data_IF_785243503396
#
_entry.id   IF_785243503396
#
_cell.length_a   1.000
_cell.length_b   1.000
_cell.length_c   1.000
_cell.angle_alpha   90.00
_cell.angle_beta   90.00
_cell.angle_gamma   90.00
#
_symmetry.space_group_name_H-M   'P 1'
#
loop_
_entity.id
_entity.type
_entity.pdbx_description
1 polymer ?
#
# COMPACT_ATOMS: atom_id res chain seq x y z
N UNK A 1 -28.49 -10.70 3.26
CA UNK A 1 -27.73 -9.66 3.78
C UNK A 1 -28.13 -8.34 5.04
N UNK A 2 -26.98 -8.34 5.52
CA UNK A 2 -26.57 -7.54 5.98
C UNK A 2 -26.67 -5.98 6.11
N UNK A 3 -27.41 -5.39 6.44
CA UNK A 3 -27.27 -3.73 5.94
C UNK A 3 -26.80 -2.74 7.18
N UNK A 4 -26.66 -1.91 7.26
CA UNK A 4 -26.68 -1.03 7.74
C UNK A 4 -28.41 -0.46 8.42
N UNK A 5 -28.99 -0.77 9.91
CA UNK A 5 -29.85 -0.53 10.22
C UNK A 5 -29.84 0.97 11.17
N UNK A 6 -30.54 2.02 10.52
CA UNK A 6 -30.39 3.02 10.96
C UNK A 6 -31.43 3.05 12.64
N UNK A 7 -30.88 3.33 14.12
CA UNK A 7 -31.98 3.20 14.82
C UNK A 7 -32.01 4.66 15.16
N UNK A 8 -32.84 5.07 16.21
CA UNK A 8 -32.64 6.22 16.74
C UNK A 8 -31.52 7.22 17.05
N UNK A 9 -31.78 8.47 16.53
CA UNK A 9 -30.49 8.77 16.62
C UNK A 9 -29.64 8.93 15.61
N UNK A 10 -29.51 8.42 14.23
CA UNK A 10 -29.04 7.82 13.19
C UNK A 10 -27.84 6.76 13.30
N UNK A 11 -27.76 6.33 14.60
CA UNK A 11 -27.11 5.03 14.93
C UNK A 11 -27.16 3.86 13.80
N UNK A 12 -26.22 3.57 13.60
CA UNK A 12 -25.83 2.42 12.25
C UNK A 12 -25.62 1.59 13.10
N UNK A 13 -26.11 0.12 12.45
CA UNK A 13 -26.06 -1.19 13.32
C UNK A 13 -25.40 -2.14 11.75
N UNK A 14 -24.00 -1.27 11.74
CA UNK A 14 -23.35 -2.22 10.65
C UNK A 14 -22.32 -3.44 11.14
N UNK A 15 -22.09 -4.32 10.19
CA UNK A 15 -21.01 -5.31 10.73
C UNK A 15 -19.90 -5.13 10.32
N UNK A 16 -19.01 -5.08 11.63
CA UNK A 16 -18.21 -4.47 11.73
C UNK A 16 -17.12 -5.02 10.91
N UNK A 17 -17.06 -6.51 11.04
CA UNK A 17 -15.81 -7.26 10.28
C UNK A 17 -15.65 -7.31 8.78
N UNK A 18 -17.42 -6.97 8.22
CA UNK A 18 -17.62 -7.01 7.03
C UNK A 18 -17.01 -5.18 6.21
N UNK A 19 -17.57 -4.69 7.07
CA UNK A 19 -16.75 -3.35 6.85
C UNK A 19 -14.99 -3.43 6.60
N UNK A 20 -14.75 -3.73 7.78
CA UNK A 20 -12.94 -3.98 7.77
C UNK A 20 -12.92 -4.83 6.58
N UNK A 21 -13.65 -5.86 6.04
CA UNK A 21 -12.17 -6.68 5.05
C UNK A 21 -13.29 -5.51 3.38
N UNK A 22 -13.70 -4.89 4.07
CA UNK A 22 -14.33 -4.01 2.49
C UNK A 22 -13.81 -3.20 2.30
N UNK A 23 -12.70 -2.18 3.87
CA UNK A 23 -11.86 -1.27 3.33
C UNK A 23 -10.24 -1.80 3.17
N UNK A 24 -10.26 -3.29 3.31
CA UNK A 24 -9.04 -3.83 2.99
C UNK A 24 -9.13 -4.46 1.79
N UNK A 25 -10.26 -4.55 1.01
CA UNK A 25 -10.37 -4.67 -0.18
C UNK A 25 -9.95 -3.73 -0.90
N UNK A 26 -10.91 -2.47 -0.52
CA UNK A 26 -10.11 -1.31 -1.37
C UNK A 26 -9.21 -0.85 -1.57
N UNK A 27 -8.25 -0.84 0.18
CA UNK A 27 -6.68 -0.78 -0.15
C UNK A 27 -5.87 -1.63 -0.66
N UNK A 28 -6.51 -2.93 -0.89
CA UNK A 28 -5.58 -3.58 -1.51
C UNK A 28 -4.84 -3.57 -2.74
N UNK A 29 -5.42 -2.72 -3.55
CA UNK A 29 -5.15 -2.36 -4.88
C UNK A 29 -3.38 -1.26 -4.81
N UNK A 30 -3.49 -0.47 -3.58
CA UNK A 30 -2.41 0.56 -3.99
C UNK A 30 -1.33 0.14 -2.65
N UNK A 31 -1.38 -0.94 -2.31
CA UNK A 31 -0.33 -1.59 -1.54
C UNK A 31 1.31 -1.55 -2.71
N UNK A 32 1.28 -1.77 -3.77
CA UNK A 32 2.26 -1.66 -4.50
C UNK A 32 2.83 -0.68 -4.44
N UNK A 33 1.79 0.77 -5.02
CA UNK A 33 2.17 1.78 -5.16
C UNK A 33 2.74 2.28 -4.06
N UNK A 34 1.78 2.50 -2.84
CA UNK A 34 2.31 2.71 -1.54
C UNK A 34 4.01 2.56 -1.25
N UNK A 35 4.44 1.34 -1.63
CA UNK A 35 5.55 0.75 -1.26
C UNK A 35 6.75 1.22 -2.06
N UNK A 36 6.43 1.32 -3.54
CA UNK A 36 7.63 1.57 -4.38
C UNK A 36 7.63 3.56 -4.46
N UNK A 37 6.79 4.20 -3.72
CA UNK A 37 6.64 5.30 -3.82
C UNK A 37 7.90 5.76 -2.19
N UNK A 38 8.16 4.75 -1.59
CA UNK A 38 8.65 5.10 -0.58
C UNK A 38 10.30 4.31 -0.41
N UNK A 39 10.45 3.71 -1.93
CA UNK A 39 12.18 3.50 -2.01
C UNK A 39 12.61 4.08 -3.40
N UNK A 40 12.45 5.08 -3.46
CA UNK A 40 13.52 6.07 -4.03
C UNK A 40 14.90 6.40 -3.40
N UNK A 41 14.88 5.85 -2.09
CA UNK A 41 16.09 5.82 -1.32
C UNK A 41 16.09 4.86 -0.87
N UNK A 42 17.66 4.48 -0.86
CA UNK A 42 17.29 3.13 0.04
C UNK A 42 16.97 2.99 1.07
N UNK A 43 15.91 1.79 2.03
CA UNK A 43 15.50 2.18 3.02
C UNK A 43 15.39 0.69 3.88
N UNK A 44 15.77 -0.25 4.88
CA UNK A 44 15.70 -1.28 5.43
C UNK A 44 14.19 -1.77 5.19
N UNK A 45 13.81 -3.07 5.55
CA UNK A 45 12.24 -3.37 5.71
C UNK A 45 11.60 -2.80 7.00
N UNK A 46 12.44 -2.73 7.99
CA UNK A 46 11.62 -2.26 9.21
C UNK A 46 11.41 -0.94 8.90
N UNK A 47 12.50 0.48 8.74
CA UNK A 47 12.64 1.31 8.18
C UNK A 47 10.95 2.29 7.72
N UNK A 48 11.04 1.18 6.18
CA UNK A 48 10.02 1.45 5.38
C UNK A 48 8.68 1.09 5.80
N UNK A 49 8.66 0.07 6.98
CA UNK A 49 7.32 -0.23 8.01
C UNK A 49 6.74 0.90 8.66
N UNK A 50 8.05 1.39 9.40
CA UNK A 50 7.83 2.38 10.19
C UNK A 50 7.60 3.68 9.18
N UNK A 51 7.76 3.92 8.13
CA UNK A 51 7.82 4.93 7.57
C UNK A 51 6.54 5.04 6.91
N UNK A 52 5.78 3.70 6.56
CA UNK A 52 4.44 4.26 5.60
C UNK A 52 3.83 4.55 7.13
N UNK A 53 4.10 3.45 8.37
CA UNK A 53 2.94 3.65 9.90
C UNK A 53 2.77 4.91 9.86
N UNK A 54 4.18 6.51 9.66
CA UNK A 54 4.60 7.23 10.13
C UNK A 54 3.79 8.54 9.35
N UNK A 55 3.62 7.89 7.69
CA UNK A 55 1.89 8.63 6.70
C UNK A 55 1.03 8.43 6.83
N UNK A 56 0.92 6.93 8.11
CA UNK A 56 -0.66 6.61 8.06
C UNK A 56 -1.13 5.75 7.30
N UNK A 57 -0.24 5.21 6.72
CA UNK A 57 -0.34 4.12 5.56
C UNK A 57 0.05 2.59 6.38
N UNK A 58 -1.07 1.91 6.64
CA UNK A 58 -1.22 0.65 7.45
C UNK A 58 -0.93 -0.49 6.85
N UNK A 59 0.36 -0.68 6.65
CA UNK A 59 0.60 -2.03 5.67
C UNK A 59 1.61 -2.62 7.37
N UNK A 60 0.73 -3.88 7.53
CA UNK A 60 1.09 -4.72 8.55
C UNK A 60 2.65 -5.62 8.13
N UNK A 61 3.28 -5.61 9.23
CA UNK A 61 4.59 -6.55 8.25
C UNK A 61 4.52 -8.15 7.98
N UNK A 62 3.28 -8.43 7.94
CA UNK A 62 2.67 -9.97 7.57
C UNK A 62 3.20 -9.87 6.05
N UNK A 63 2.57 -8.60 5.86
CA UNK A 63 2.45 -8.29 4.39
C UNK A 63 3.27 -7.56 3.74
N UNK A 64 4.25 -6.41 4.50
CA UNK A 64 5.31 -6.09 3.81
C UNK A 64 6.29 -7.01 3.16
N UNK A 65 6.43 -7.30 4.19
CA UNK A 65 7.91 -8.31 3.91
C UNK A 65 7.69 -9.48 2.78
N UNK A 66 6.35 -9.90 2.64
CA UNK A 66 6.49 -10.97 1.36
C UNK A 66 6.00 -10.13 -0.03
N UNK A 67 5.61 -9.01 0.47
CA UNK A 67 4.97 -7.93 -0.81
C UNK A 67 6.56 -7.51 -1.31
N UNK A 68 7.61 -6.96 -0.01
CA UNK A 68 9.21 -6.69 -0.75
C UNK A 68 9.57 -8.21 -1.66
N UNK A 69 9.41 -9.14 -1.02
CA UNK A 69 10.00 -10.37 -1.64
C UNK A 69 9.95 -10.40 -3.27
N UNK A 70 8.73 -10.36 -3.54
CA UNK A 70 7.43 -10.70 -4.21
C UNK A 70 7.72 -9.38 -5.71
N UNK A 71 8.23 -8.02 -5.13
CA UNK A 71 8.89 -7.46 -5.96
C UNK A 71 10.08 -6.96 -6.26
N UNK A 72 11.37 -7.65 -5.33
CA UNK A 72 12.05 -7.96 -5.52
C UNK A 72 12.07 -9.43 -6.92
N UNK A 73 11.87 -10.17 -6.58
CA UNK A 73 11.61 -11.28 -7.77
C UNK A 73 11.49 -10.99 -9.27
N UNK A 74 9.94 -9.89 -9.09
CA UNK A 74 9.56 -9.20 -10.30
C UNK A 74 10.89 -8.26 -11.03
N UNK A 75 11.74 -8.03 -10.36
CA UNK A 75 12.50 -7.54 -10.84
C UNK A 75 12.71 -6.24 -10.50
N UNK A 76 11.41 -5.61 -9.87
CA UNK A 76 11.12 -4.07 -9.34
C UNK A 76 11.91 -3.35 -8.21
N UNK A 77 12.74 -4.29 -7.39
CA UNK A 77 13.16 -4.25 -6.57
C UNK A 77 15.18 -4.62 -5.83
N UNK A 78 15.39 -4.11 -5.94
CA UNK A 78 16.98 -4.68 -5.38
C UNK A 78 17.31 -4.75 -3.95
N UNK A 79 18.03 -5.62 -3.62
CA UNK A 79 18.11 -5.74 -2.03
C UNK A 79 20.18 -5.86 -1.92
N UNK A 80 20.30 -5.55 -0.68
CA UNK A 80 21.46 -5.66 -0.49
C UNK A 80 21.29 -6.49 1.47
N UNK A 81 22.47 -7.13 1.82
CA UNK A 81 22.74 -6.86 2.88
C UNK A 81 23.99 -5.83 3.82
N UNK A 82 23.64 -5.22 4.09
CA UNK A 82 24.20 -4.75 5.48
C UNK A 82 24.71 -5.70 6.60
N UNK A 83 26.21 -5.98 6.61
CA UNK A 83 26.77 -6.43 7.26
C UNK A 83 27.73 -5.96 8.44
N UNK A 84 27.93 -4.24 8.46
CA UNK A 84 28.82 -3.50 9.28
C UNK A 84 28.11 -4.14 11.07
N UNK A 85 26.97 -4.37 11.14
CA UNK A 85 26.65 -4.55 12.49
C UNK A 85 27.12 -6.31 12.77
N UNK A 86 26.58 -6.56 14.05
CA UNK A 86 26.89 -7.90 14.46
C UNK A 86 25.56 -8.65 13.89
N UNK A 87 24.23 -7.88 13.65
CA UNK A 87 23.02 -7.98 12.79
C UNK A 87 22.96 -7.60 11.57
N UNK A 88 22.95 -8.54 10.17
CA UNK A 88 22.93 -8.34 8.98
C UNK A 88 21.50 -7.70 9.11
N UNK A 89 21.99 -6.71 7.65
CA UNK A 89 20.31 -5.72 8.07
C UNK A 89 20.16 -5.84 6.58
N UNK A 90 19.01 -6.50 5.77
CA UNK A 90 18.89 -6.35 4.17
C UNK A 90 18.18 -4.91 4.09
N UNK A 91 18.62 -4.35 3.55
CA UNK A 91 17.58 -3.01 2.92
C UNK A 91 17.62 -3.34 1.10
N UNK A 92 16.70 -2.36 0.80
CA UNK A 92 16.00 -2.15 -0.80
C UNK A 92 16.07 -1.03 -1.21
N UNK A 93 15.89 -1.36 -2.43
CA UNK A 93 15.83 0.15 -3.36
C UNK A 93 15.03 -0.02 -4.41
N UNK A 94 14.70 1.28 -5.41
CA UNK A 94 13.52 0.62 -6.95
C UNK A 94 14.98 0.45 -7.95
N UNK A 95 14.80 -1.07 -8.50
CA UNK A 95 15.76 -0.78 -10.16
C UNK A 95 15.48 0.14 -11.08
N UNK A 96 15.50 -0.13 -11.65
CA UNK A 96 15.72 0.43 -12.90
C UNK A 96 14.25 0.44 -13.58
N UNK A 97 14.18 -0.55 -13.30
CA UNK A 97 12.88 -1.02 -14.01
C UNK A 97 11.54 -0.59 -13.10
N UNK A 98 12.03 -0.94 -11.75
CA UNK A 98 11.15 -0.36 -10.82
C UNK A 98 10.77 0.95 -10.84
N UNK A 99 11.90 2.23 -11.11
CA UNK A 99 11.50 3.47 -11.05
C UNK A 99 10.58 4.02 -12.38
N UNK A 100 10.93 2.95 -13.44
CA UNK A 100 10.16 3.14 -14.75
C UNK A 100 8.34 2.43 -14.49
N UNK A 101 7.98 1.69 -13.54
CA UNK A 101 7.00 0.93 -13.25
C UNK A 101 6.54 1.63 -12.33
N UNK A 102 6.94 2.17 -11.53
CA UNK A 102 6.45 3.61 -10.13
C UNK A 102 5.52 4.41 -10.73
N UNK A 103 6.60 4.84 -12.02
CA UNK A 103 5.63 6.30 -13.15
C UNK A 103 4.41 5.40 -13.46
N UNK A 104 4.60 4.64 -14.03
CA UNK A 104 3.18 4.26 -14.75
C UNK A 104 2.16 4.08 -13.97
N UNK A 105 2.39 3.16 -12.53
CA UNK A 105 1.23 3.05 -11.65
C UNK A 105 0.86 4.05 -10.94
N UNK A 106 1.65 5.17 -10.41
CA UNK A 106 1.57 6.56 -10.46
C UNK A 106 0.54 7.05 -11.59
N UNK A 107 0.81 7.31 -12.64
CA UNK A 107 0.19 7.71 -13.97
C UNK A 107 -1.44 7.01 -13.32
N UNK A 108 -1.76 5.38 -13.83
CA UNK A 108 -3.21 4.99 -13.53
C UNK A 108 -3.27 5.16 -12.33
N UNK A 109 -2.49 5.24 -11.02
CA UNK A 109 -3.48 5.93 -9.98
C UNK A 109 -4.31 7.37 -10.26
N UNK A 110 -3.50 8.35 -11.39
CA UNK A 110 -4.61 9.49 -11.05
C UNK A 110 -5.57 9.16 -12.25
N UNK A 111 -5.47 8.83 -12.95
CA UNK A 111 -6.38 8.19 -13.94
C UNK A 111 -7.44 7.09 -13.13
N UNK A 112 -7.17 6.59 -12.55
CA UNK A 112 -8.45 5.94 -11.43
C UNK A 112 -8.60 6.85 -10.66
N UNK A 113 -8.30 7.55 -9.81
CA UNK A 113 -9.04 8.79 -8.98
C UNK A 113 -9.75 9.47 -10.09
N UNK A 114 -9.56 10.22 -10.84
CA UNK A 114 -10.65 11.01 -11.78
C UNK A 114 -11.66 10.43 -12.24
N UNK A 115 -11.35 9.11 -12.87
CA UNK A 115 -12.66 8.08 -13.35
C UNK A 115 -13.60 7.70 -11.77
N UNK A 116 -13.57 7.58 -10.77
CA UNK A 116 -13.43 7.38 -9.54
C UNK A 116 -14.20 8.82 -9.06
N UNK A 117 -14.07 9.99 -8.74
CA UNK A 117 -14.78 11.37 -8.88
C UNK A 117 -15.62 11.73 -9.85
N UNK A 118 -15.15 10.84 -11.20
CA UNK A 118 -16.69 11.45 -11.77
C UNK A 118 -17.53 10.23 -11.41
N UNK A 119 -17.45 9.03 -11.21
CA UNK A 119 -19.02 8.18 -11.03
C UNK A 119 -19.13 8.80 -9.55
N UNK A 120 -18.99 9.00 -8.50
CA UNK A 120 -19.47 10.31 -7.36
C UNK A 120 -19.91 11.06 -7.44
N UNK A 121 -19.50 12.06 -8.49
CA UNK A 121 -19.95 13.45 -8.82
C UNK A 121 -21.61 13.12 -10.03
N UNK A 122 -21.57 11.86 -10.50
CA UNK A 122 -22.87 11.82 -11.20
C UNK A 122 -22.33 12.21 -12.34
N UNK A 123 -23.36 12.36 -13.40
CA UNK A 123 -22.76 13.05 -14.82
C UNK A 123 -22.70 14.20 -14.79
N UNK A 124 -21.96 14.87 -14.74
CA UNK A 124 -21.94 16.72 -14.95
C UNK A 124 -22.03 17.19 -16.45
#
# INVERSE_FOLDING_TARGET
>A
MTYSIILSGGENMIDQSMLTNLKNELRRGTQVLAVLSQLDKTQYGYSLLQDLEDKKVNIEAGTLYPLLRRLESQGLLKSEWDTTESRPRKYYLLSEDGKEVYQLLLNEWNTIAKEMSNLFEGEK
#
